data_IF_278876491015
#
_entry.id   IF_278876491015
#
_cell.length_a   1.000
_cell.length_b   1.000
_cell.length_c   1.000
_cell.angle_alpha   90.00
_cell.angle_beta   90.00
_cell.angle_gamma   90.00
#
_symmetry.space_group_name_H-M   'P 1'
#
loop_
_entity.id
_entity.type
_entity.pdbx_description
1 polymer ?
#
# COMPACT_ATOMS: atom_id res chain seq x y z
N UNK A 1 -27.88 -1.81 -5.68
CA UNK A 1 -26.51 -2.89 -5.65
C UNK A 1 -26.10 -3.08 -4.59
N UNK A 2 -25.76 -4.60 -4.27
CA UNK A 2 -24.89 -5.41 -2.76
C UNK A 2 -24.03 -4.28 -2.20
N UNK A 3 -23.38 -4.66 -1.07
CA UNK A 3 -22.06 -3.65 -0.59
C UNK A 3 -20.77 -4.79 -1.69
N UNK A 4 -20.13 -4.12 -1.97
CA UNK A 4 -18.76 -4.54 -2.23
C UNK A 4 -18.31 -5.97 -1.58
N UNK A 5 -17.77 -6.73 -2.55
CA UNK A 5 -16.84 -8.02 -1.92
C UNK A 5 -15.52 -7.60 -1.43
N UNK A 6 -15.18 -8.34 0.20
CA UNK A 6 -14.05 -7.20 0.37
C UNK A 6 -12.64 -8.00 -0.12
N UNK A 7 -11.55 -7.41 -0.10
CA UNK A 7 -10.77 -7.33 -0.83
C UNK A 7 -10.17 -9.07 -1.23
N UNK A 8 -9.73 -10.00 -0.30
CA UNK A 8 -10.09 -11.02 -0.48
C UNK A 8 -10.73 -11.46 -1.57
N UNK A 9 -12.04 -11.87 -1.44
CA UNK A 9 -13.21 -12.36 -2.25
C UNK A 9 -13.05 -11.64 -3.31
N UNK A 10 -12.93 -10.39 -3.45
CA UNK A 10 -12.67 -9.69 -4.95
C UNK A 10 -11.56 -10.49 -5.51
N UNK A 11 -10.51 -10.07 -4.74
CA UNK A 11 -9.01 -10.96 -5.69
C UNK A 11 -9.63 -12.48 -6.20
N UNK A 12 -10.04 -13.13 -5.52
CA UNK A 12 -11.09 -14.45 -5.95
C UNK A 12 -11.50 -14.47 -7.09
N UNK A 13 -12.82 -13.69 -6.93
CA UNK A 13 -14.02 -13.36 -7.82
C UNK A 13 -13.40 -12.82 -9.10
N UNK A 14 -12.25 -11.85 -9.01
CA UNK A 14 -11.54 -11.12 -10.33
C UNK A 14 -10.65 -12.68 -11.17
N UNK A 15 -9.87 -13.02 -9.95
CA UNK A 15 -8.97 -13.92 -10.80
C UNK A 15 -9.69 -15.11 -11.74
N UNK A 16 -10.94 -15.73 -10.89
CA UNK A 16 -11.72 -16.86 -11.50
C UNK A 16 -12.09 -16.03 -13.02
N UNK A 17 -12.10 -15.00 -13.31
CA UNK A 17 -13.18 -14.69 -14.58
C UNK A 17 -12.10 -13.50 -14.84
N UNK A 18 -10.63 -13.52 -14.81
CA UNK A 18 -9.68 -12.55 -15.49
C UNK A 18 -9.21 -13.34 -16.96
N UNK A 19 -9.49 -12.06 -18.41
CA UNK A 19 -8.87 -12.80 -19.43
C UNK A 19 -7.62 -12.10 -19.44
N UNK A 20 -6.96 -11.04 -19.20
CA UNK A 20 -5.48 -10.80 -19.35
C UNK A 20 -4.98 -10.59 -18.42
N UNK A 21 -4.87 -11.11 -17.22
CA UNK A 21 -3.99 -11.78 -16.04
C UNK A 21 -4.51 -12.95 -15.57
N UNK A 22 -3.84 -14.04 -15.33
CA UNK A 22 -3.15 -15.63 -15.06
C UNK A 22 -2.55 -15.55 -13.78
N UNK A 23 -3.00 -16.36 -12.84
CA UNK A 23 -2.18 -16.52 -11.74
C UNK A 23 -1.52 -18.29 -12.02
N UNK A 24 -0.19 -17.92 -11.93
CA UNK A 24 0.36 -19.39 -12.12
C UNK A 24 0.74 -20.25 -10.77
N UNK A 25 0.07 -21.19 -11.16
CA UNK A 25 0.75 -22.25 -9.74
C UNK A 25 1.83 -22.56 -9.69
N UNK A 26 2.62 -23.00 -10.86
CA UNK A 26 4.32 -23.22 -10.62
C UNK A 26 4.86 -21.65 -9.83
N UNK A 27 4.61 -20.69 -10.43
CA UNK A 27 5.07 -19.76 -10.16
C UNK A 27 4.65 -19.60 -8.62
N UNK A 28 3.70 -19.43 -7.78
CA UNK A 28 2.92 -19.50 -7.17
C UNK A 28 3.90 -20.41 -5.85
N UNK A 29 4.33 -21.39 -6.24
CA UNK A 29 4.80 -22.36 -5.46
C UNK A 29 6.53 -22.30 -5.28
N UNK A 30 6.69 -21.56 -6.96
CA UNK A 30 8.35 -21.46 -6.49
C UNK A 30 8.46 -19.97 -5.62
N UNK A 31 7.67 -19.09 -5.72
CA UNK A 31 7.73 -17.97 -4.60
C UNK A 31 7.51 -18.71 -3.60
N UNK A 32 6.66 -19.12 -2.92
CA UNK A 32 6.14 -20.07 -1.69
C UNK A 32 7.74 -20.84 -0.80
N UNK A 33 8.00 -21.44 -1.86
CA UNK A 33 9.35 -21.70 -1.35
C UNK A 33 10.38 -21.22 -1.36
N UNK A 34 10.74 -19.94 -2.02
CA UNK A 34 11.73 -18.93 -2.17
C UNK A 34 11.79 -18.37 -0.63
N UNK A 35 9.86 -17.58 -0.01
CA UNK A 35 9.67 -16.96 1.36
C UNK A 35 10.02 -17.92 2.22
N UNK A 36 9.56 -19.57 2.28
CA UNK A 36 9.83 -20.89 3.22
C UNK A 36 11.51 -21.02 2.97
N UNK A 37 11.99 -20.51 2.09
CA UNK A 37 13.58 -20.67 2.68
C UNK A 37 13.78 -19.32 3.60
N UNK A 38 13.67 -17.79 3.62
CA UNK A 38 14.02 -16.89 3.85
C UNK A 38 13.29 -16.61 5.52
N UNK A 39 12.15 -17.98 5.70
CA UNK A 39 11.03 -17.51 6.51
C UNK A 39 11.59 -17.01 8.71
N UNK A 40 13.27 -17.77 8.70
CA UNK A 40 14.20 -17.62 9.76
C UNK A 40 14.73 -16.09 9.81
N UNK A 41 14.41 -15.70 8.53
CA UNK A 41 14.79 -14.08 8.86
C UNK A 41 14.27 -12.78 8.79
N UNK A 42 14.80 -12.00 9.28
CA UNK A 42 14.07 -10.39 9.64
C UNK A 42 13.23 -10.41 8.42
N UNK A 43 13.32 -10.51 7.52
CA UNK A 43 12.30 -10.25 6.76
C UNK A 43 10.93 -10.62 6.46
N UNK A 44 10.47 -11.34 6.61
CA UNK A 44 9.11 -11.78 6.88
C UNK A 44 8.66 -11.44 8.20
N UNK A 45 8.75 -10.28 9.16
CA UNK A 45 8.16 -10.03 10.16
C UNK A 45 7.72 -8.50 10.34
N UNK A 46 6.23 -8.38 10.76
CA UNK A 46 6.10 -6.76 11.21
C UNK A 46 7.17 -6.13 11.71
N UNK A 47 7.49 -6.31 12.05
CA UNK A 47 8.96 -5.48 12.66
C UNK A 47 10.11 -5.17 11.31
N UNK A 48 9.95 -5.80 9.94
CA UNK A 48 11.01 -5.13 8.88
C UNK A 48 10.02 -3.99 8.68
N UNK A 49 9.09 -3.36 8.55
CA UNK A 49 7.98 -2.39 8.56
C UNK A 49 8.86 -0.72 8.94
N UNK A 50 9.49 -1.14 9.99
CA UNK A 50 10.53 -0.04 10.28
C UNK A 50 11.91 0.12 9.68
N UNK A 51 12.72 -1.18 9.30
CA UNK A 51 13.91 -1.18 8.26
C UNK A 51 13.12 -0.39 6.94
N UNK A 52 12.16 -0.40 6.69
CA UNK A 52 11.66 -0.34 5.17
C UNK A 52 11.36 1.04 5.15
N UNK A 53 11.13 1.64 6.13
CA UNK A 53 10.35 3.34 7.03
C UNK A 53 11.68 3.86 7.41
N UNK A 54 12.54 4.01 7.15
CA UNK A 54 13.51 4.77 8.03
C UNK A 54 13.39 6.19 8.76
N UNK A 55 12.31 6.84 7.91
CA UNK A 55 11.99 8.38 7.57
C UNK A 55 10.63 8.57 8.90
N UNK A 56 9.80 7.62 9.40
CA UNK A 56 9.60 7.59 10.15
C UNK A 56 9.62 8.36 11.74
N UNK A 57 9.14 9.16 12.32
CA UNK A 57 9.36 9.44 14.06
C UNK A 57 9.25 8.05 14.59
N UNK A 58 10.29 8.47 15.61
CA UNK A 58 9.98 7.43 16.92
C UNK A 58 8.99 6.82 17.20
N UNK A 59 8.70 5.45 17.18
CA UNK A 59 7.54 4.82 17.33
C UNK A 59 7.32 4.99 19.14
N UNK A 60 7.95 5.85 19.76
CA UNK A 60 7.52 5.75 21.19
C UNK A 60 6.72 6.68 21.71
N UNK A 61 6.13 7.94 20.71
CA UNK A 61 5.00 9.00 20.55
C UNK A 61 3.62 8.93 19.55
N UNK A 62 2.98 9.10 19.70
CA UNK A 62 1.96 9.22 18.88
C UNK A 62 1.72 9.93 17.80
N UNK A 63 2.86 11.00 17.69
CA UNK A 63 3.57 11.54 16.25
C UNK A 63 4.10 10.42 15.61
N UNK A 64 4.55 9.40 15.64
CA UNK A 64 4.27 8.52 14.35
C UNK A 64 3.03 7.58 14.43
N UNK A 65 2.30 7.46 15.03
CA UNK A 65 0.62 7.07 14.42
C UNK A 65 0.20 8.38 13.78
N UNK A 66 0.45 9.72 14.07
CA UNK A 66 -0.05 10.58 13.03
C UNK A 66 0.76 11.19 12.03
N UNK A 67 2.14 10.82 12.33
CA UNK A 67 2.64 10.36 10.88
C UNK A 67 2.59 9.69 9.92
N UNK A 68 1.91 8.16 10.01
CA UNK A 68 1.21 7.47 9.33
C UNK A 68 0.22 7.49 8.82
N UNK A 69 -0.63 8.11 9.57
CA UNK A 69 -1.96 8.50 9.42
C UNK A 69 -1.41 9.79 7.90
N UNK A 70 -0.87 10.50 8.12
CA UNK A 70 -1.04 11.45 7.29
C UNK A 70 -0.04 10.81 5.84
N UNK A 71 1.21 10.63 5.90
CA UNK A 71 1.58 9.48 5.14
C UNK A 71 0.71 8.89 4.34
N UNK A 72 -0.13 7.85 5.10
CA UNK A 72 -0.68 6.68 4.18
C UNK A 72 -1.71 7.45 3.47
N UNK A 73 -2.16 8.31 4.02
CA UNK A 73 -3.83 8.96 3.50
C UNK A 73 -3.13 9.79 2.20
N UNK A 74 -1.92 10.27 2.42
CA UNK A 74 -1.02 10.82 1.11
C UNK A 74 -0.25 9.41 -0.22
N UNK A 75 -0.55 8.31 0.67
CA UNK A 75 0.13 7.09 -0.38
C UNK A 75 0.15 6.41 -1.77
N UNK A 76 -0.04 7.42 -2.75
CA UNK A 76 -0.42 7.40 -3.88
C UNK A 76 0.33 7.99 -5.21
N UNK A 77 0.81 7.64 -6.22
CA UNK A 77 0.70 8.11 -7.00
C UNK A 77 2.20 8.40 -7.77
N UNK A 78 2.93 7.85 -7.20
CA UNK A 78 4.40 8.69 -7.27
C UNK A 78 5.45 8.66 -8.42
N UNK A 79 5.09 7.55 -9.32
CA UNK A 79 5.81 7.14 -10.89
C UNK A 79 5.60 8.41 -11.09
N UNK A 80 6.45 8.69 -11.84
CA UNK A 80 6.89 10.34 -12.84
C UNK A 80 6.13 10.18 -13.95
N UNK A 81 5.99 10.89 -14.79
CA UNK A 81 5.57 11.39 -16.24
C UNK A 81 6.80 10.51 -17.28
N UNK A 82 7.67 10.91 -16.98
CA UNK A 82 9.42 10.80 -17.44
C UNK A 82 10.19 9.86 -16.68
N UNK A 83 11.04 9.08 -17.11
CA UNK A 83 12.27 8.58 -15.95
C UNK A 83 12.99 9.48 -15.49
N UNK A 84 12.94 10.55 -16.27
CA UNK A 84 14.33 11.86 -16.05
C UNK A 84 13.13 13.57 -14.84
N UNK A 85 12.03 12.66 -15.05
CA UNK A 85 10.98 13.88 -14.73
C UNK A 85 10.82 12.99 -12.79
N UNK A 86 11.45 13.22 -11.73
CA UNK A 86 11.15 12.51 -11.09
C UNK A 86 11.28 14.31 -9.60
N UNK A 87 10.28 13.70 -8.91
CA UNK A 87 9.88 14.73 -7.57
C UNK A 87 11.03 14.12 -6.58
N UNK A 88 12.23 14.81 -6.39
CA UNK A 88 13.18 14.84 -5.05
C UNK A 88 13.06 15.59 -4.06
N UNK A 89 13.35 14.81 -2.83
CA UNK A 89 13.23 15.66 -1.78
C UNK A 89 14.67 15.18 -0.90
N UNK A 90 15.39 15.85 -0.48
CA UNK A 90 16.80 15.73 -0.01
C UNK A 90 16.32 16.13 1.68
N UNK A 91 16.51 15.26 2.32
CA UNK A 91 16.51 15.43 4.24
C UNK A 91 17.58 14.67 4.42
N UNK A 92 18.02 15.81 5.69
CA UNK A 92 19.18 14.83 6.74
C UNK A 92 20.37 14.75 5.26
N UNK A 93 20.92 14.82 3.99
CA UNK A 93 21.77 14.32 3.31
C UNK A 93 21.46 13.37 2.74
N UNK A 94 20.72 12.67 2.45
CA UNK A 94 20.07 12.06 1.52
C UNK A 94 19.02 12.61 0.24
N UNK A 95 18.68 12.49 -0.72
CA UNK A 95 18.10 12.54 -1.89
C UNK A 95 17.03 11.12 -1.84
N UNK A 96 15.79 11.93 -1.78
CA UNK A 96 14.88 10.67 -2.06
C UNK A 96 13.88 10.41 -3.49
N UNK A 97 13.73 9.37 -4.13
CA UNK A 97 12.59 9.52 -4.79
C UNK A 97 11.55 8.46 -4.68
N UNK A 98 10.30 8.96 -5.22
CA UNK A 98 9.27 7.79 -5.29
C UNK A 98 8.17 8.53 -4.06
N UNK A 99 7.96 6.94 -3.51
CA UNK A 99 7.49 7.45 -1.82
C UNK A 99 8.32 7.66 -1.08
N UNK A 100 9.49 7.43 -1.03
CA UNK A 100 10.73 7.81 0.01
C UNK A 100 10.43 9.16 0.15
N UNK A 101 10.12 9.98 -1.16
CA UNK A 101 10.05 12.12 -1.60
C UNK A 101 8.58 12.12 -0.58
N UNK A 102 7.61 11.45 -0.52
CA UNK A 102 7.11 11.69 0.83
C UNK A 102 7.04 11.07 1.97
N UNK A 103 7.99 10.49 2.11
CA UNK A 103 8.24 10.50 3.54
C UNK A 103 9.01 11.33 4.11
N UNK A 104 10.23 12.03 3.15
CA UNK A 104 10.93 12.81 3.81
C UNK A 104 10.53 14.14 3.38
N UNK A 105 9.53 14.45 3.06
CA UNK A 105 9.01 15.92 2.54
C UNK A 105 7.96 16.02 4.01
N UNK A 106 7.26 15.14 4.46
CA UNK A 106 6.32 15.34 5.38
C UNK A 106 7.73 15.54 7.37
N UNK A 107 8.48 14.89 6.93
CA UNK A 107 9.63 14.06 8.02
C UNK A 107 10.58 15.82 7.76
N UNK A 108 10.75 16.00 6.91
CA UNK A 108 11.63 18.01 6.47
C UNK A 108 10.44 18.69 7.21
N UNK A 109 9.30 19.09 6.76
CA UNK A 109 8.22 19.76 7.47
C UNK A 109 8.46 19.86 8.55
N UNK A 110 7.97 18.59 9.40
CA UNK A 110 7.91 18.57 10.64
C UNK A 110 9.61 18.60 11.40
N UNK A 111 10.25 18.75 10.54
CA UNK A 111 11.60 19.16 11.46
C UNK A 111 12.24 20.66 11.22
N UNK A 112 11.42 20.97 10.75
CA UNK A 112 10.85 23.06 9.87
C UNK A 112 9.71 23.80 10.81
N UNK A 113 8.87 22.90 12.00
CA UNK A 113 8.15 23.19 12.65
C UNK A 113 6.98 23.26 12.46
N UNK A 114 6.30 22.65 10.84
CA UNK A 114 5.29 22.72 10.25
C UNK A 114 4.51 21.76 11.33
N UNK A 115 3.12 21.60 11.63
CA UNK A 115 2.60 20.88 12.74
C UNK A 115 1.44 20.14 11.34
N UNK A 116 2.37 19.46 10.22
CA UNK A 116 1.63 18.81 9.45
C UNK A 116 0.83 17.32 9.51
N UNK A 117 1.37 16.91 11.36
CA UNK A 117 0.78 16.27 11.24
C UNK A 117 -0.14 16.05 12.72
N UNK A 118 -1.03 17.71 12.81
CA UNK A 118 -2.26 17.89 13.70
C UNK A 118 -3.04 17.77 12.76
N UNK A 119 -4.57 17.18 12.86
CA UNK A 119 -5.67 17.26 12.56
C UNK A 119 -6.09 18.76 12.20
N UNK A 120 -5.48 19.60 13.41
CA UNK A 120 -6.54 20.47 13.23
C UNK A 120 -5.34 21.52 12.12
N UNK A 121 -4.16 21.57 11.72
CA UNK A 121 -3.87 22.33 10.57
C UNK A 121 -4.23 21.69 9.17
N UNK A 122 -4.11 20.42 9.10
CA UNK A 122 -4.41 19.65 8.09
C UNK A 122 -5.35 19.68 7.48
N UNK A 123 -6.38 19.80 8.40
CA UNK A 123 -7.77 20.27 7.90
C UNK A 123 -8.46 21.36 7.47
N UNK A 124 -7.49 22.41 7.65
CA UNK A 124 -7.62 23.65 6.88
C UNK A 124 -7.03 24.43 6.33
N UNK A 125 -5.56 24.25 6.17
CA UNK A 125 -4.23 24.33 5.18
C UNK A 125 -4.44 24.78 3.75
N UNK A 126 -4.18 25.44 3.43
CA UNK A 126 -4.42 26.05 1.95
C UNK A 126 -3.47 24.92 0.93
N UNK A 127 -3.63 24.89 -0.30
CA UNK A 127 -3.29 24.09 -0.82
C UNK A 127 -1.49 24.49 -1.26
N UNK A 128 -1.28 26.04 -1.15
CA UNK A 128 -0.02 26.43 -0.96
C UNK A 128 0.94 26.36 0.31
N UNK A 129 0.14 25.87 1.40
CA UNK A 129 0.64 25.34 2.23
C UNK A 129 1.38 24.08 2.22
N UNK A 130 0.31 23.24 1.30
CA UNK A 130 0.77 21.81 1.63
C UNK A 130 1.78 21.59 0.17
N UNK A 131 1.68 23.02 -1.09
CA UNK A 131 2.87 23.06 -1.55
C UNK A 131 4.31 23.18 -0.95
N UNK A 132 4.25 23.92 -0.10
CA UNK A 132 5.75 24.28 0.90
C UNK A 132 5.63 22.97 1.33
N UNK A 133 4.86 22.33 1.83
CA UNK A 133 5.05 21.09 3.01
C UNK A 133 6.00 19.55 1.85
N UNK A 134 5.28 19.99 0.82
CA UNK A 134 5.77 19.03 -0.35
C UNK A 134 6.40 19.27 -1.45
N UNK A 135 6.95 20.35 -1.31
CA UNK A 135 8.27 21.16 -2.42
C UNK A 135 8.97 20.31 -2.51
N UNK A 136 9.58 19.99 -3.89
CA UNK A 136 10.84 19.35 -4.37
C UNK A 136 11.84 20.01 -4.17
N UNK A 137 13.36 19.20 -4.79
CA UNK A 137 14.31 20.40 -4.54
C UNK A 137 14.67 20.17 -5.82
N UNK A 138 13.60 20.25 -6.71
CA UNK A 138 14.50 20.26 -8.38
C UNK A 138 13.22 20.62 -9.15
N UNK A 139 13.01 21.14 -10.49
CA UNK A 139 11.74 21.16 -11.13
C UNK A 139 10.46 20.71 -11.11
N UNK A 140 10.61 19.22 -10.90
CA UNK A 140 9.61 18.47 -10.79
C UNK A 140 8.44 18.47 -9.76
N UNK A 141 7.57 18.89 -9.75
CA UNK A 141 6.56 19.07 -8.29
C UNK A 141 6.22 17.74 -8.35
N UNK A 142 5.60 17.15 -7.07
CA UNK A 142 5.26 16.53 -6.06
C UNK A 142 3.82 16.35 -7.24
N UNK A 143 3.57 14.99 -7.39
CA UNK A 143 2.35 14.88 -8.44
C UNK A 143 0.93 14.85 -7.45
N UNK A 144 -0.11 15.42 -8.06
CA UNK A 144 -1.68 15.04 -7.63
C UNK A 144 -1.79 16.26 -6.25
N UNK A 145 -1.02 17.29 -6.70
CA UNK A 145 -0.76 18.00 -5.32
C UNK A 145 -2.61 18.40 -4.88
N UNK A 146 -3.32 18.63 -5.77
CA UNK A 146 -4.68 19.43 -5.47
C UNK A 146 -5.47 17.98 -4.85
N UNK A 147 -5.70 16.84 -5.43
CA UNK A 147 -6.12 15.51 -4.91
C UNK A 147 -5.36 15.09 -3.43
N UNK A 148 -4.26 15.20 -3.06
CA UNK A 148 -3.20 15.15 -1.78
C UNK A 148 -3.91 15.97 -0.99
N UNK A 149 -4.42 17.75 -1.18
CA UNK A 149 -4.63 18.27 -0.49
C UNK A 149 -6.26 18.51 -0.38
N UNK A 150 -7.13 17.53 -0.88
CA UNK A 150 -8.29 16.95 -0.81
C UNK A 150 -8.50 15.91 -0.13
N UNK A 151 -7.87 15.03 -0.06
CA UNK A 151 -7.64 13.45 0.49
C UNK A 151 -7.51 13.68 2.60
N UNK A 152 -6.40 14.70 2.52
CA UNK A 152 -5.53 14.62 3.62
C UNK A 152 -6.70 15.86 4.83
N UNK A 153 -7.50 17.02 3.46
CA UNK A 153 -8.34 18.01 4.21
C UNK A 153 -9.10 17.25 5.02
N UNK A 154 -10.21 16.30 3.87
CA UNK A 154 -10.78 15.59 4.29
C UNK A 154 -11.00 14.22 5.31
N UNK A 155 -9.48 13.72 5.34
CA UNK A 155 -9.15 13.04 6.60
C UNK A 155 -9.34 13.84 7.84
N UNK A 156 -8.81 15.24 7.70
CA UNK A 156 -8.66 16.00 9.32
C UNK A 156 -9.88 16.28 9.25
N UNK A 157 -10.96 16.66 8.90
CA UNK A 157 -12.32 16.96 9.05
C UNK A 157 -13.16 15.82 10.14
N UNK A 158 -12.80 14.79 9.38
CA UNK A 158 -13.01 13.58 9.62
C UNK A 158 -12.53 13.10 11.02
N UNK A 159 -11.30 13.36 11.44
CA UNK A 159 -10.34 13.34 13.21
C UNK A 159 -11.32 14.29 13.52
N UNK A 160 -11.42 15.39 13.38
CA UNK A 160 -11.71 16.26 14.41
C UNK A 160 -13.29 16.11 15.19
N UNK A 161 -13.79 15.55 13.92
CA UNK A 161 -15.47 15.10 14.28
C UNK A 161 -15.70 14.16 15.28
N UNK A 162 -14.57 13.33 15.12
CA UNK A 162 -13.78 11.59 15.99
C UNK A 162 -13.18 12.34 16.98
N UNK A 163 -12.83 12.68 17.42
CA UNK A 163 -11.84 12.95 19.14
C UNK A 163 -10.71 13.64 18.33
N UNK A 164 -10.25 14.38 17.34
CA UNK A 164 -9.06 15.48 17.30
C UNK A 164 -8.39 14.27 17.23
N UNK A 165 -8.01 13.48 16.84
CA UNK A 165 -6.79 12.17 16.44
C UNK A 165 -6.75 11.05 16.10
N UNK A 166 -5.95 10.58 15.20
CA UNK A 166 -6.57 9.73 14.72
C UNK A 166 -6.28 7.84 15.72
N UNK A 167 -5.14 8.23 16.99
CA UNK A 167 -5.59 7.04 17.87
C UNK A 167 -7.07 6.87 18.31
N UNK A 168 -8.00 8.14 18.82
CA UNK A 168 -9.00 8.63 19.16
C UNK A 168 -10.17 7.60 18.01
N UNK A 169 -9.76 8.12 16.99
CA UNK A 169 -10.59 7.75 15.67
C UNK A 169 -10.64 6.39 15.67
N UNK A 170 -9.48 5.46 15.77
CA UNK A 170 -9.10 4.27 15.49
C UNK A 170 -9.41 3.16 16.62
N UNK A 171 -10.08 3.78 17.48
CA UNK A 171 -10.09 2.94 19.16
C UNK A 171 -11.30 2.42 19.01
N UNK A 172 -12.01 3.00 18.08
CA UNK A 172 -13.49 2.83 17.70
C UNK A 172 -13.89 1.24 17.57
N UNK A 173 -13.10 0.96 16.67
CA UNK A 173 -12.58 -0.56 16.17
C UNK A 173 -12.23 -1.59 17.12
N UNK A 174 -11.69 -1.30 18.14
CA UNK A 174 -11.45 -2.50 19.22
C UNK A 174 -10.06 -3.48 19.28
N UNK A 175 -9.63 -2.81 18.66
CA UNK A 175 -7.65 -3.44 18.25
C UNK A 175 -8.57 -4.66 17.02
N UNK A 176 -9.47 -4.64 16.46
CA UNK A 176 -9.58 -5.36 15.24
C UNK A 176 -9.17 -4.80 13.89
N UNK A 177 -8.50 -5.64 13.15
CA UNK A 177 -7.59 -5.20 11.67
C UNK A 177 -9.17 -4.87 10.53
N UNK A 178 -10.15 -6.01 10.77
CA UNK A 178 -10.91 -5.91 9.65
C UNK A 178 -11.74 -5.03 10.36
N UNK A 179 -12.64 -4.63 11.10
CA UNK A 179 -12.84 -3.44 12.23
C UNK A 179 -12.60 -1.87 11.81
N UNK A 180 -11.32 -1.79 12.08
CA UNK A 180 -10.61 -0.78 11.81
C UNK A 180 -10.40 -0.19 10.20
N UNK A 181 -10.46 -1.22 9.05
CA UNK A 181 -10.58 -1.27 7.92
C UNK A 181 -11.74 -0.66 7.18
N UNK A 182 -13.00 -1.14 7.59
CA UNK A 182 -14.42 -1.13 7.77
C UNK A 182 -14.62 0.29 8.14
N UNK A 183 -14.24 0.83 9.30
CA UNK A 183 -14.33 2.46 10.23
C UNK A 183 -13.30 3.30 9.26
N UNK A 184 -12.17 2.94 8.61
CA UNK A 184 -11.45 3.93 8.02
C UNK A 184 -12.47 4.38 6.88
N UNK A 185 -12.35 3.29 5.85
CA UNK A 185 -13.46 3.05 4.57
C UNK A 185 -15.01 3.73 4.93
N UNK A 186 -15.42 3.20 6.17
CA UNK A 186 -17.31 3.93 5.93
C UNK A 186 -16.82 5.77 6.17
N UNK A 187 -15.59 6.12 7.13
CA UNK A 187 -15.95 7.63 7.31
C UNK A 187 -15.29 8.68 6.37
N UNK A 188 -14.09 7.78 6.25
CA UNK A 188 -12.92 9.05 4.93
C UNK A 188 -13.26 8.58 3.35
N UNK A 189 -14.07 8.70 2.95
CA UNK A 189 -14.75 8.15 1.43
C UNK A 189 -13.77 8.32 0.42
N UNK A 190 -12.72 9.38 0.92
CA UNK A 190 -11.08 8.98 -0.21
C UNK A 190 -10.30 7.67 0.04
N UNK A 191 -10.75 7.00 0.83
CA UNK A 191 -10.03 5.32 1.24
C UNK A 191 -11.54 4.68 0.55
N UNK A 192 -12.30 4.70 0.08
CA UNK A 192 -13.31 3.37 -0.51
C UNK A 192 -12.72 2.94 -2.08
N UNK A 193 -11.28 2.39 -2.33
CA UNK A 193 -11.13 2.13 -3.18
C UNK A 193 -11.63 0.77 -3.25
N UNK A 194 -12.94 0.84 -4.92
CA UNK A 194 -14.13 0.00 -5.06
C UNK A 194 -14.02 -0.03 -7.14
N UNK A 195 -14.63 -0.91 -7.61
CA UNK A 195 -14.95 -1.38 -8.28
C UNK A 195 -16.06 -2.12 -9.05
N UNK A 196 -16.37 -1.69 -10.04
CA UNK A 196 -17.41 -3.01 -10.89
C UNK A 196 -17.00 -3.82 -12.15
N UNK A 197 -16.52 -5.23 -11.55
CA UNK A 197 -16.42 -6.31 -12.91
C UNK A 197 -17.19 -7.21 -12.67
N UNK A 198 -17.59 -7.03 -14.02
CA UNK A 198 -18.76 -8.02 -14.46
C UNK A 198 -19.84 -8.09 -13.79
N UNK A 199 -20.47 -6.72 -13.38
CA UNK A 199 -21.95 -6.50 -12.80
C UNK A 199 -21.31 -7.15 -11.01
N UNK A 200 -20.59 -7.19 -10.72
CA UNK A 200 -20.12 -7.50 -9.63
C UNK A 200 -19.44 -6.02 -8.23
N UNK A 201 -19.60 -5.77 -7.30
CA UNK A 201 -18.92 -4.51 -7.02
C UNK A 201 -17.90 -5.04 -5.84
N UNK A 202 -16.85 -5.34 -6.25
CA UNK A 202 -15.47 -4.97 -5.91
C UNK A 202 -14.53 -3.99 -4.89
N UNK A 203 -14.12 -4.59 -3.99
CA UNK A 203 -12.95 -3.65 -3.73
C UNK A 203 -11.50 -4.23 -3.21
N UNK A 204 -10.71 -2.88 -3.11
CA UNK A 204 -9.35 -3.38 -2.95
C UNK A 204 -8.50 -2.49 -1.43
N UNK A 205 -9.30 -1.66 -0.99
CA UNK A 205 -9.02 -1.00 -0.31
C UNK A 205 -7.81 -0.43 0.35
N UNK A 206 -6.71 -0.32 -0.86
CA UNK A 206 -5.37 -0.31 -0.34
C UNK A 206 -4.51 0.54 0.41
N UNK A 207 -4.77 1.80 0.58
CA UNK A 207 -4.58 2.41 1.75
C UNK A 207 -5.11 2.28 2.92
N UNK A 208 -6.84 1.90 3.06
CA UNK A 208 -6.78 1.52 4.34
C UNK A 208 -6.10 0.29 5.09
N UNK A 209 -5.81 -0.65 3.69
CA UNK A 209 -5.44 -1.66 4.48
C UNK A 209 -3.30 -1.51 4.93
N UNK A 210 -3.36 -0.39 4.26
CA UNK A 210 -1.86 -0.03 4.55
C UNK A 210 -1.84 0.69 5.94
N UNK A 211 -2.61 1.38 6.00
CA UNK A 211 -2.77 2.15 7.63
C UNK A 211 -3.00 1.57 8.47
N UNK A 212 -3.87 0.62 8.40
CA UNK A 212 -3.76 -0.54 10.07
C UNK A 212 -2.66 -1.78 9.72
N UNK A 213 -1.75 -1.86 8.60
CA UNK A 213 -0.45 -2.21 8.56
C UNK A 213 0.34 -1.40 9.23
N UNK A 214 0.76 -0.25 8.68
CA UNK A 214 1.42 0.05 9.63
C UNK A 214 1.45 0.84 11.06
N UNK A 215 0.03 0.80 11.31
CA UNK A 215 -0.38 1.17 12.49
C UNK A 215 0.03 -0.55 13.28
N UNK A 216 -0.26 -1.49 13.13
CA UNK A 216 0.41 -2.75 13.61
C UNK A 216 1.51 -2.72 14.05
N UNK A 217 2.16 -2.83 12.62
CA UNK A 217 3.74 -2.22 13.06
C UNK A 217 4.51 -1.59 14.11
N UNK A 218 4.08 -0.40 14.09
CA UNK A 218 4.42 0.58 15.27
C UNK A 218 3.31 0.10 16.86
N UNK A 219 2.51 -0.55 16.97
CA UNK A 219 2.01 -0.98 17.78
C UNK A 219 2.92 -2.29 18.60
N UNK A 220 3.51 -2.96 17.43
CA UNK A 220 4.20 -4.04 18.12
C UNK A 220 5.49 -3.70 18.29
N UNK A 221 6.09 -2.55 17.61
CA UNK A 221 7.07 -1.72 17.99
C UNK A 221 7.20 -1.75 19.73
N UNK A 222 6.46 -0.78 19.82
CA UNK A 222 5.90 -0.11 21.51
C UNK A 222 5.26 -1.66 22.46
N UNK A 223 5.84 -2.28 21.82
CA UNK A 223 4.69 -3.54 22.66
C UNK A 223 3.69 -3.73 23.29
N UNK A 224 2.42 -2.48 22.75
CA UNK A 224 1.33 -2.17 23.02
C UNK A 224 0.29 -2.89 22.08
N UNK A 225 -0.46 -3.77 23.28
CA UNK A 225 -1.87 -4.50 22.42
C UNK A 225 -1.90 -4.92 21.05
N UNK A 226 -2.11 -6.40 21.14
CA UNK A 226 -2.10 -7.52 19.73
C UNK A 226 -3.21 -6.80 19.19
N UNK A 227 -2.95 -6.42 17.70
CA UNK A 227 -4.63 -6.22 16.80
C UNK A 227 -4.45 -7.22 16.34
N UNK A 228 -5.91 -7.41 16.64
CA UNK A 228 -6.50 -8.82 16.36
C UNK A 228 -7.17 -9.07 14.86
N UNK A 229 -7.34 -10.29 14.16
CA UNK A 229 -7.39 -10.36 13.32
C UNK A 229 -6.45 -9.88 11.90
N UNK A 230 -5.43 -9.33 11.84
CA UNK A 230 -4.60 -9.28 11.11
C UNK A 230 -4.45 -10.03 9.74
N UNK A 231 -4.27 -10.90 9.74
CA UNK A 231 -4.50 -12.03 8.41
C UNK A 231 -6.39 -11.83 7.57
N UNK A 232 -6.86 -10.96 8.04
CA UNK A 232 -8.08 -10.01 7.75
C UNK A 232 -6.94 -9.79 6.39
N UNK A 233 -6.17 -8.83 6.75
CA UNK A 233 -5.37 -7.78 5.33
C UNK A 233 -5.00 -8.56 4.40
N UNK A 234 -4.96 -7.82 3.16
CA UNK A 234 -4.54 -8.76 1.58
C UNK A 234 -2.75 -8.07 1.43
N UNK A 235 -2.41 -8.50 0.99
CA UNK A 235 -1.23 -7.44 0.14
C UNK A 235 -2.14 -6.31 -0.21
N UNK A 236 -1.01 -5.18 -0.68
CA UNK A 236 -1.42 -4.08 -0.91
C UNK A 236 -1.35 -3.85 -2.56
N UNK A 237 -3.01 -3.46 -3.36
CA UNK A 237 -2.71 -3.90 -4.90
C UNK A 237 -2.82 -2.73 -5.23
N UNK A 238 -1.17 -2.07 -5.57
CA UNK A 238 0.09 -1.27 -6.23
C UNK A 238 0.45 -1.58 -7.36
N UNK A 239 1.01 -0.65 -7.98
CA UNK A 239 1.97 -0.86 -9.25
C UNK A 239 2.79 -1.65 -9.03
N UNK A 240 3.81 -1.34 -8.16
CA UNK A 240 4.82 -2.47 -8.07
C UNK A 240 4.84 -4.20 -7.72
N UNK A 241 4.45 -4.25 -6.77
CA UNK A 241 3.91 -5.85 -6.44
C UNK A 241 3.12 -6.55 -7.82
N UNK A 242 2.75 -6.17 -8.33
CA UNK A 242 2.11 -6.86 -9.51
C UNK A 242 3.17 -7.49 -10.75
N UNK A 243 4.58 -6.06 -10.60
CA UNK A 243 5.45 -6.22 -11.54
C UNK A 243 6.40 -7.43 -11.06
N UNK A 244 6.86 -7.34 -9.44
CA UNK A 244 7.58 -8.62 -8.98
C UNK A 244 6.63 -10.12 -8.88
N UNK A 245 5.72 -9.75 -9.14
CA UNK A 245 5.18 -11.51 -9.19
C UNK A 245 4.88 -12.04 -10.74
N UNK A 246 4.86 -11.14 -12.04
CA UNK A 246 4.90 -11.39 -13.04
C UNK A 246 6.57 -11.70 -13.16
N UNK A 247 7.56 -11.25 -12.42
CA UNK A 247 9.08 -11.47 -12.57
C UNK A 247 9.38 -12.58 -11.76
N UNK A 248 8.39 -12.75 -10.92
CA UNK A 248 8.42 -14.39 -10.06
C UNK A 248 8.12 -15.50 -11.05
N UNK A 249 6.96 -15.09 -12.28
CA UNK A 249 6.19 -15.74 -12.49
C UNK A 249 5.05 -16.24 -11.79
N UNK A 250 4.69 -16.07 -11.07
CA UNK A 250 3.34 -16.07 -10.12
C UNK A 250 2.45 -15.80 -10.71
N UNK A 251 2.29 -14.13 -11.31
CA UNK A 251 1.53 -13.63 -12.48
C UNK A 251 1.91 -13.57 -14.34
N UNK A 252 0.78 -14.05 -15.00
CA UNK A 252 1.10 -13.82 -16.38
C UNK A 252 -0.11 -12.80 -16.73
N UNK A 253 0.68 -11.69 -18.00
CA UNK A 253 -0.32 -11.11 -18.68
C UNK A 253 -0.54 -11.65 -20.22
N UNK A 254 -1.47 -11.54 -20.79
CA UNK A 254 -1.48 -11.79 -21.84
C UNK A 254 -0.81 -10.39 -23.01
N UNK A 255 -0.69 -11.31 -24.02
CA UNK A 255 0.12 -10.48 -25.03
C UNK A 255 -0.56 -9.35 -25.17
N UNK A 256 -1.61 -8.95 -25.43
CA UNK A 256 -2.76 -7.92 -25.88
C UNK A 256 -1.92 -6.42 -24.59
N UNK A 257 -2.33 -7.47 -23.23
CA UNK A 257 -1.87 -6.33 -22.07
C UNK A 257 -0.32 -5.99 -21.92
N UNK A 258 0.61 -7.09 -22.24
CA UNK A 258 1.77 -6.65 -21.85
C UNK A 258 2.41 -5.71 -23.29
N UNK A 259 1.83 -5.98 -24.78
CA UNK A 259 1.80 -5.03 -25.41
C UNK A 259 1.24 -3.37 -25.18
N UNK A 260 0.26 -3.48 -24.49
CA UNK A 260 -0.53 -1.88 -24.05
C UNK A 260 0.76 -1.18 -23.12
N UNK A 261 0.66 -1.83 -22.25
CA UNK A 261 1.37 -1.53 -20.93
C UNK A 261 3.01 -1.00 -21.49
N UNK A 262 3.60 -2.07 -22.69
CA UNK A 262 5.14 -1.11 -23.54
C UNK A 262 4.93 -0.19 -23.88
N UNK A 263 3.57 -0.01 -24.74
CA UNK A 263 3.16 1.44 -25.62
C UNK A 263 2.95 2.01 -24.42
N UNK A 264 3.21 2.28 -23.19
CA UNK A 264 2.96 3.30 -22.20
C UNK A 264 1.37 3.56 -22.29
N UNK A 265 0.54 2.82 -22.19
CA UNK A 265 -0.96 3.07 -22.45
C UNK A 265 -1.54 3.10 -20.93
N UNK A 266 -1.94 4.22 -20.41
CA UNK A 266 -2.42 4.59 -19.15
C UNK A 266 -3.94 3.86 -18.86
N UNK A 267 -3.77 3.30 -17.52
CA UNK A 267 -4.69 2.34 -17.25
C UNK A 267 -6.20 3.42 -16.36
N UNK A 268 -7.16 3.41 -16.78
CA UNK A 268 -8.46 4.05 -16.25
C UNK A 268 -8.37 3.09 -14.91
N UNK A 269 -8.84 4.05 -13.57
CA UNK A 269 -9.47 3.43 -12.47
C UNK A 269 -10.80 2.57 -12.86
N UNK A 270 -10.85 1.70 -12.72
CA UNK A 270 -11.71 0.64 -12.78
C UNK A 270 -11.42 0.40 -14.57
N UNK A 271 -10.90 0.50 -15.10
CA UNK A 271 -10.41 0.06 -16.22
C UNK A 271 -10.41 -1.84 -16.15
N UNK A 272 -11.01 -2.89 -16.79
CA UNK A 272 -11.40 -4.24 -16.58
C UNK A 272 -9.58 -4.49 -16.02
N UNK A 273 -8.65 -4.02 -16.94
CA UNK A 273 -7.19 -4.60 -17.00
C UNK A 273 -6.76 -4.18 -15.88
N UNK A 274 -6.42 -3.34 -15.49
CA UNK A 274 -6.13 -2.44 -14.07
C UNK A 274 -6.98 -3.14 -13.00
N UNK A 275 -8.34 -3.66 -12.69
CA UNK A 275 -8.93 -4.29 -11.84
C UNK A 275 -8.25 -5.76 -12.35
N UNK A 276 -8.08 -6.57 -12.92
CA UNK A 276 -7.80 -7.79 -13.44
C UNK A 276 -6.38 -7.69 -12.72
N UNK A 277 -5.42 -6.85 -13.02
CA UNK A 277 -3.95 -6.84 -12.04
C UNK A 277 -4.45 -6.93 -11.09
N UNK A 278 -5.17 -5.98 -10.46
CA UNK A 278 -4.94 -5.91 -8.81
C UNK A 278 -5.44 -7.07 -8.16
N UNK A 279 -6.75 -7.45 -8.49
CA UNK A 279 -7.46 -8.56 -8.16
C UNK A 279 -7.12 -10.03 -8.17
N UNK A 280 -5.79 -10.51 -9.21
CA UNK A 280 -5.18 -11.25 -9.48
C UNK A 280 -3.75 -10.82 -8.51
N UNK A 281 -3.29 -10.21 -8.27
CA UNK A 281 -2.28 -9.81 -7.58
C UNK A 281 -2.88 -10.50 -6.24
N UNK A 282 -3.41 -9.96 -5.57
CA UNK A 282 -4.08 -10.22 -3.80
C UNK A 282 -4.53 -11.44 -4.37
N UNK A 283 -5.25 -12.24 -5.11
CA UNK A 283 -5.43 -13.95 -5.56
C UNK A 283 -4.07 -14.56 -5.20
N UNK A 284 -2.97 -14.55 -6.06
CA UNK A 284 -1.70 -14.64 -6.23
C UNK A 284 -0.82 -14.80 -4.81
N UNK A 285 -0.96 -13.71 -3.98
CA UNK A 285 -0.36 -13.51 -2.66
C UNK A 285 -1.15 -14.56 -1.56
N UNK A 286 -2.47 -14.49 -1.51
CA UNK A 286 -3.31 -15.48 -0.94
C UNK A 286 -2.84 -16.93 -1.37
N UNK A 287 -2.31 -18.10 -2.72
CA UNK A 287 -2.36 -18.46 -2.70
C UNK A 287 -0.90 -18.74 -2.39
N UNK A 288 -0.13 -18.03 -2.45
CA UNK A 288 1.53 -18.16 -1.78
C UNK A 288 1.43 -18.31 -0.55
N UNK A 289 0.58 -17.69 -0.10
CA UNK A 289 0.74 -17.84 1.87
C UNK A 289 -0.03 -18.98 1.92
N UNK A 290 -1.00 -19.31 1.27
CA UNK A 290 -1.56 -20.88 1.60
C UNK A 290 -0.31 -21.74 1.43
N UNK A 291 0.55 -21.89 0.41
CA UNK A 291 1.44 -23.15 -0.07
C UNK A 291 2.61 -22.97 0.51
N UNK A 292 2.96 -21.49 1.37
CA UNK A 292 4.28 -21.45 2.20
C UNK A 292 3.38 -21.97 3.56
N UNK A 293 2.42 -22.18 3.99
CA UNK A 293 1.44 -22.59 4.51
C UNK A 293 1.64 -23.94 5.07
N UNK A 294 1.34 -24.47 4.26
CA UNK A 294 1.72 -25.87 3.76
C UNK A 294 2.78 -26.65 3.54
N UNK A 295 3.81 -25.96 3.22
CA UNK A 295 5.35 -26.10 3.46
C UNK A 295 5.76 -26.02 4.95
N UNK A 296 4.99 -25.20 5.67
CA UNK A 296 6.25 -25.35 7.45
C UNK A 296 4.88 -26.40 7.97
N UNK A 297 3.99 -26.83 7.78
CA UNK A 297 3.34 -28.19 8.37
C UNK A 297 3.99 -28.86 7.73
N UNK A 298 4.11 -29.19 6.83
CA UNK A 298 4.96 -30.46 6.41
C UNK A 298 6.14 -30.84 6.28
N UNK A 299 7.23 -29.71 6.37
CA UNK A 299 8.63 -30.13 6.76
C UNK A 299 8.93 -29.20 8.17
N UNK A 300 8.71 -28.29 8.49
CA UNK A 300 9.05 -28.03 9.95
C UNK A 300 8.11 -28.33 10.88
N UNK A 301 6.50 -29.05 10.76
CA UNK A 301 5.45 -29.24 11.92
C UNK A 301 4.90 -28.46 12.81
N UNK A 302 4.81 -27.06 12.11
CA UNK A 302 4.82 -25.99 13.17
C UNK A 302 3.34 -25.01 12.29
N UNK A 303 3.19 -24.39 13.44
CA UNK A 303 1.66 -23.26 12.86
C UNK A 303 2.28 -22.38 12.42
N UNK A 304 1.73 -22.00 10.99
CA UNK A 304 1.77 -21.24 10.15
C UNK A 304 1.38 -20.00 10.78
N UNK A 305 2.12 -18.49 10.80
CA UNK A 305 1.41 -17.77 11.48
C UNK A 305 1.68 -15.95 10.35
N UNK A 306 1.98 -16.64 9.35
CA UNK A 306 2.68 -15.30 8.38
C UNK A 306 1.56 -15.15 7.86
N UNK A 307 1.11 -13.79 7.59
CA UNK A 307 -0.32 -13.55 6.89
C UNK A 307 0.72 -12.69 5.68
N UNK A 308 -0.78 -12.10 4.72
CA UNK A 308 -0.49 -11.92 2.95
C UNK A 308 0.53 -10.30 3.35
N UNK A 309 -0.15 -9.48 4.59
CA UNK A 309 0.95 -7.92 4.63
C UNK A 309 2.44 -8.11 5.04
N UNK A 310 2.41 -9.01 5.53
CA UNK A 310 4.03 -9.92 6.05
C UNK A 310 4.75 -10.16 4.42
N UNK A 311 3.76 -10.82 3.77
CA UNK A 311 4.66 -11.17 2.12
C UNK A 311 4.31 -10.01 1.84
N UNK A 312 3.41 -9.14 1.37
CA UNK A 312 3.31 -7.72 0.72
C UNK A 312 5.05 -6.73 1.07
N UNK A 313 5.17 -6.69 2.54
CA UNK A 313 6.42 -6.16 3.29
C UNK A 313 7.53 -6.43 2.61
N UNK A 314 7.82 -8.13 2.32
CA UNK A 314 8.69 -8.35 1.62
C UNK A 314 8.98 -8.32 0.06
N UNK A 315 7.39 -8.54 -0.74
CA UNK A 315 7.32 -8.11 -1.94
C UNK A 315 8.15 -6.85 -2.38
N UNK A 316 6.98 -5.60 -1.67
CA UNK A 316 7.55 -4.50 -1.94
C UNK A 316 8.85 -4.10 -2.03
N UNK A 317 9.92 -3.96 -1.02
CA UNK A 317 11.17 -3.62 -1.16
C UNK A 317 11.69 -4.68 -2.39
N UNK A 318 11.53 -6.19 -2.69
CA UNK A 318 12.07 -6.85 -3.63
C UNK A 318 11.95 -5.68 -4.77
N UNK A 319 10.66 -5.80 -5.28
CA UNK A 319 10.69 -4.72 -6.18
C UNK A 319 11.31 -3.66 -6.73
N UNK A 320 11.39 -3.16 -5.40
CA UNK A 320 12.66 -2.06 -5.76
C UNK A 320 13.88 -2.29 -5.41
N UNK A 321 14.18 -3.39 -5.04
CA UNK A 321 15.80 -3.39 -5.45
C UNK A 321 16.20 -4.49 -6.93
N UNK A 322 15.05 -4.96 -7.28
CA UNK A 322 15.17 -6.00 -8.40
C UNK A 322 14.54 -5.07 -9.68
N UNK A 323 14.43 -3.47 -9.54
CA UNK A 323 13.48 -2.71 -10.45
C UNK A 323 14.51 -2.66 -11.87
N UNK A 324 16.05 -2.53 -11.94
CA UNK A 324 16.58 -2.86 -13.47
C UNK A 324 16.50 -4.09 -14.23
N UNK A 325 16.04 -5.63 -13.43
CA UNK A 325 16.00 -6.62 -13.94
C UNK A 325 14.73 -6.94 -14.48
N UNK A 326 13.53 -5.97 -13.59
CA UNK A 326 12.18 -6.17 -14.06
C UNK A 326 11.99 -5.42 -15.02
N UNK A 327 12.83 -4.30 -16.07
CA UNK A 327 12.65 -3.25 -16.26
C UNK A 327 11.74 -3.61 -18.25
N UNK A 328 12.16 -5.37 -18.39
CA UNK A 328 11.21 -5.56 -19.34
C UNK A 328 10.44 -5.90 -18.98
N UNK A 329 9.75 -5.09 -17.95
CA UNK A 329 7.88 -5.59 -17.45
C UNK A 329 7.36 -4.24 -16.96
N UNK A 330 6.62 -3.36 -18.05
CA UNK A 330 6.38 -1.98 -17.03
C UNK A 330 5.33 -2.53 -16.35
N UNK A 331 5.50 -1.21 -15.44
CA UNK A 331 4.32 -0.97 -14.38
C UNK A 331 3.19 -1.08 -15.15
N UNK A 332 1.86 -1.44 -14.78
CA UNK A 332 0.43 -0.38 -14.85
C UNK A 332 0.55 1.05 -14.72
N UNK A 333 -0.13 2.34 -15.19
CA UNK A 333 -0.16 3.57 -14.65
C UNK A 333 -1.45 3.97 -14.66
N UNK A 334 -2.18 3.93 -13.60
CA UNK A 334 -3.15 4.65 -12.80
C UNK A 334 -3.47 5.86 -12.15
N UNK A 335 -3.59 6.95 -13.16
CA UNK A 335 -3.12 8.10 -11.72
C UNK A 335 -4.95 8.55 -11.25
N UNK A 336 -4.77 8.17 -9.92
CA UNK A 336 -5.69 7.98 -9.39
C UNK A 336 -5.26 8.18 -7.79
N UNK A 337 -6.34 8.89 -6.91
CA UNK A 337 -5.77 8.62 -5.10
C UNK A 337 -5.92 7.25 -4.60
N UNK A 338 -5.96 6.17 -5.55
CA UNK A 338 -5.87 5.12 -5.11
C UNK A 338 -4.76 4.08 -5.21
N UNK A 339 -3.61 4.60 -5.87
CA UNK A 339 -2.83 3.79 -6.46
C UNK A 339 -1.56 4.69 -6.38
#
# INVERSE_FOLDING_TARGET
MGSPLPPRESGKYIAERSRDVSVEEDGVQRVAEMLYNLRHGDSLTASFWKKANPLAPTHTSDQALNWVFVVDTLNFSFWPESENQQCEVTYKGTTYTGYMTLCAAISRAMDEGIPITDPTYFSQMSVQELAHVLRSDNETPMPMLQERHQVLTEGGRVLLEHGGSFRSFISRAGNDAQKMVELVVEKIPSYRDEATYEGKRVSFYKRAQILVADLWGIMEARGEGAIISIDWLTMFADYRVPQALVYLGALRYSDALMQALKNGELLSSGDRREVEIRGCSIWSVELIKDRFCKLVQERDTQTCSINSAVIDFYLWPYAKQHHKEMAHIPIHHTRCVYY
#
